data_IF_321785308564
#
_entry.id   IF_321785308564
#
_cell.length_a   1.000
_cell.length_b   1.000
_cell.length_c   1.000
_cell.angle_alpha   90.00
_cell.angle_beta   90.00
_cell.angle_gamma   90.00
#
_symmetry.space_group_name_H-M   'P 1'
#
loop_
_entity.id
_entity.type
_entity.pdbx_description
1 polymer ?
#
# COMPACT_ATOMS: atom_id res chain seq x y z
N UNK A 1 -7.98 32.67 -50.74
CA UNK A 1 -7.23 31.59 -50.06
C UNK A 1 -7.14 31.53 -48.72
N UNK A 2 -8.15 30.51 -48.51
CA UNK A 2 -7.94 29.95 -47.19
C UNK A 2 -7.08 28.97 -46.89
N UNK A 3 -6.23 28.86 -45.66
CA UNK A 3 -5.07 28.17 -45.16
C UNK A 3 -4.20 27.04 -45.97
N UNK A 4 -3.41 26.92 -45.51
CA UNK A 4 -3.00 25.74 -44.59
C UNK A 4 -2.19 26.11 -43.18
N UNK A 5 -3.06 25.73 -42.10
CA UNK A 5 -2.37 25.41 -40.97
C UNK A 5 -1.44 24.24 -40.58
N UNK A 6 0.06 24.97 -40.34
CA UNK A 6 1.40 24.36 -39.70
C UNK A 6 0.91 23.49 -38.94
N UNK A 7 0.79 22.01 -38.90
CA UNK A 7 0.34 20.88 -37.86
C UNK A 7 1.45 21.09 -37.02
N UNK A 8 1.16 21.04 -35.27
CA UNK A 8 1.97 20.80 -34.48
C UNK A 8 1.68 19.24 -34.68
N UNK A 9 2.68 18.83 -35.66
CA UNK A 9 3.55 17.64 -35.51
C UNK A 9 3.48 17.19 -34.15
N UNK A 10 2.88 16.80 -33.20
CA UNK A 10 3.16 16.08 -31.87
C UNK A 10 3.28 14.61 -31.79
N UNK A 11 5.06 14.21 -31.54
CA UNK A 11 5.37 13.26 -31.75
C UNK A 11 5.18 12.44 -30.86
N UNK A 12 4.31 11.36 -30.50
CA UNK A 12 4.05 10.06 -29.69
C UNK A 12 4.64 9.29 -29.66
N UNK A 13 5.50 9.07 -28.43
CA UNK A 13 6.18 8.07 -28.27
C UNK A 13 5.67 6.40 -27.94
N UNK A 14 4.66 6.39 -27.12
CA UNK A 14 3.76 5.28 -26.98
C UNK A 14 2.22 5.90 -26.56
N UNK A 15 1.46 5.26 -25.79
CA UNK A 15 0.37 5.25 -25.59
C UNK A 15 0.40 5.91 -24.18
N UNK A 16 1.97 6.09 -23.87
CA UNK A 16 2.36 7.07 -22.45
C UNK A 16 2.06 8.02 -22.56
N UNK A 17 2.85 8.52 -22.88
CA UNK A 17 3.34 10.04 -23.43
C UNK A 17 3.71 10.74 -24.95
N UNK A 18 3.30 12.07 -24.86
CA UNK A 18 3.52 12.64 -26.10
C UNK A 18 5.19 13.67 -25.50
N UNK A 19 5.97 14.01 -26.98
CA UNK A 19 7.24 14.64 -26.74
C UNK A 19 6.24 16.14 -27.50
N UNK A 20 6.68 17.05 -26.82
CA UNK A 20 6.33 18.52 -27.08
C UNK A 20 7.32 19.17 -28.10
N UNK A 21 7.10 20.11 -28.88
CA UNK A 21 7.90 20.75 -29.84
C UNK A 21 9.61 20.99 -29.05
N UNK A 22 9.30 21.98 -27.92
CA UNK A 22 10.40 22.16 -26.77
C UNK A 22 11.18 20.65 -26.24
N UNK A 23 10.87 19.23 -26.59
CA UNK A 23 11.53 18.63 -26.30
C UNK A 23 10.89 17.75 -25.39
N UNK A 24 10.27 19.00 -24.39
CA UNK A 24 9.25 18.01 -22.98
C UNK A 24 8.59 17.20 -22.88
N UNK A 25 8.21 16.21 -22.01
CA UNK A 25 7.23 15.27 -22.35
C UNK A 25 6.11 15.46 -20.92
N UNK A 26 4.84 15.10 -21.86
CA UNK A 26 3.80 15.12 -21.03
C UNK A 26 3.03 13.50 -21.18
N UNK A 27 2.95 13.33 -20.10
CA UNK A 27 1.93 11.86 -20.05
C UNK A 27 0.28 11.99 -20.55
N UNK A 28 0.03 11.00 -21.01
CA UNK A 28 -1.13 11.45 -21.99
C UNK A 28 -2.41 10.83 -21.16
N UNK A 29 -3.74 11.23 -21.30
CA UNK A 29 -4.87 11.18 -20.35
C UNK A 29 -4.87 9.20 -19.53
N UNK A 30 -5.16 8.93 -18.35
CA UNK A 30 -5.52 7.64 -18.08
C UNK A 30 -3.56 7.21 -18.05
N UNK A 31 -2.93 7.82 -17.55
CA UNK A 31 -1.72 7.11 -17.79
C UNK A 31 -1.35 7.68 -16.07
N UNK A 32 -1.65 8.80 -15.43
CA UNK A 32 -1.28 9.03 -14.15
C UNK A 32 -2.23 10.75 -14.24
N UNK A 33 -2.48 10.94 -12.52
CA UNK A 33 -3.41 12.28 -12.41
C UNK A 33 -2.54 12.99 -12.46
N UNK A 34 -1.50 13.08 -12.52
CA UNK A 34 0.02 14.34 -13.17
C UNK A 34 0.38 14.78 -14.13
N UNK A 35 -0.08 15.26 -14.91
CA UNK A 35 0.11 15.04 -16.30
C UNK A 35 1.63 15.48 -16.80
N UNK A 36 2.23 16.44 -16.32
CA UNK A 36 3.22 17.30 -15.85
C UNK A 36 4.41 16.41 -15.02
N UNK A 37 4.06 15.31 -14.51
CA UNK A 37 5.18 13.98 -13.80
C UNK A 37 5.84 14.07 -13.91
N UNK A 38 6.84 13.87 -15.04
CA UNK A 38 8.02 13.80 -15.79
C UNK A 38 9.11 14.87 -15.45
N UNK A 39 8.05 16.26 -15.23
CA UNK A 39 9.32 17.87 -14.82
C UNK A 39 9.20 17.86 -13.36
N UNK A 40 8.71 16.88 -12.26
CA UNK A 40 8.48 17.00 -11.24
C UNK A 40 9.70 16.62 -11.01
N UNK A 41 10.53 17.07 -9.42
CA UNK A 41 11.26 16.48 -8.95
C UNK A 41 10.43 15.63 -7.83
N UNK A 42 11.04 14.65 -6.85
CA UNK A 42 10.37 13.77 -6.04
C UNK A 42 9.84 14.21 -5.02
N UNK A 43 10.08 15.21 -4.79
CA UNK A 43 9.59 15.99 -3.28
C UNK A 43 8.32 16.75 -3.33
N UNK A 44 8.41 17.31 -5.06
CA UNK A 44 7.14 17.69 -5.40
C UNK A 44 6.01 16.54 -5.68
N UNK A 45 6.31 15.27 -6.19
CA UNK A 45 5.76 14.45 -7.05
C UNK A 45 5.12 14.30 -5.25
N UNK A 46 5.71 13.98 -4.10
CA UNK A 46 4.98 13.44 -2.62
C UNK A 46 4.26 14.48 -2.19
N UNK A 47 4.46 15.75 -1.94
CA UNK A 47 4.24 17.00 -1.52
C UNK A 47 2.71 16.66 -2.21
N UNK A 48 2.63 16.76 -3.61
CA UNK A 48 1.30 16.92 -4.41
C UNK A 48 0.41 15.72 -4.32
N UNK A 49 0.44 14.68 -4.08
CA UNK A 49 -0.07 13.48 -3.14
C UNK A 49 -0.90 13.40 -1.81
N UNK A 50 0.14 14.13 -1.20
CA UNK A 50 -0.11 14.25 0.28
C UNK A 50 -1.23 15.17 0.32
N UNK A 51 -1.13 16.23 -0.82
CA UNK A 51 -2.41 17.12 -0.70
C UNK A 51 -3.29 16.88 -1.03
N UNK A 52 -3.44 15.73 -2.31
CA UNK A 52 -4.22 15.55 -3.19
C UNK A 52 -5.26 14.20 -2.53
N UNK A 53 -4.43 13.54 -1.46
CA UNK A 53 -5.23 12.43 -0.13
C UNK A 53 -5.87 13.43 1.06
N UNK A 54 -5.17 14.52 1.23
CA UNK A 54 -6.05 15.16 2.37
C UNK A 54 -7.32 15.89 1.83
N UNK A 55 -6.97 16.39 0.49
CA UNK A 55 -8.74 17.32 -0.21
C UNK A 55 -9.57 15.88 -0.13
N UNK A 56 -9.50 14.45 -0.57
CA UNK A 56 -10.24 13.26 -1.35
C UNK A 56 -10.79 13.16 0.15
N UNK A 57 -9.75 12.75 1.16
CA UNK A 57 -10.51 12.55 2.80
C UNK A 57 -11.42 13.53 3.62
N UNK A 58 -10.95 14.80 3.52
CA UNK A 58 -11.61 15.89 3.78
C UNK A 58 -12.93 15.85 3.03
N UNK A 59 -13.37 15.48 2.03
CA UNK A 59 -14.48 15.59 0.99
C UNK A 59 -15.05 14.44 1.94
N UNK A 60 -14.82 13.43 1.89
CA UNK A 60 -14.99 12.12 2.43
C UNK A 60 -15.90 12.02 3.65
N UNK A 61 -15.02 12.85 4.91
CA UNK A 61 -15.17 13.37 5.97
C UNK A 61 -17.25 14.03 6.13
N UNK A 62 -16.79 15.23 5.26
CA UNK A 62 -17.85 16.13 4.99
C UNK A 62 -19.02 15.53 4.14
N UNK A 63 -19.15 14.32 3.55
CA UNK A 63 -19.82 13.83 3.22
C UNK A 63 -20.63 12.81 4.44
N UNK A 64 -19.58 12.18 5.27
CA UNK A 64 -20.14 11.60 6.10
C UNK A 64 -21.13 11.91 7.79
N UNK A 65 -20.58 13.85 7.72
CA UNK A 65 -21.75 14.44 8.41
C UNK A 65 -22.69 15.47 8.03
N UNK A 66 -23.12 14.97 6.35
CA UNK A 66 -24.06 15.36 5.65
C UNK A 66 -25.63 14.34 6.19
N UNK A 67 -26.76 14.91 6.86
CA UNK A 67 -27.90 13.90 7.23
C UNK A 67 -28.06 13.26 6.10
N UNK A 68 -28.31 13.54 5.07
CA UNK A 68 -28.63 12.71 3.98
C UNK A 68 -27.96 11.74 3.57
N UNK A 69 -26.57 11.71 4.07
CA UNK A 69 -25.96 10.50 3.81
C UNK A 69 -25.74 8.75 4.48
N UNK A 70 -26.53 8.41 3.73
CA UNK A 70 -26.83 6.51 4.05
C UNK A 70 -25.77 5.90 4.77
N UNK A 71 -24.25 6.40 4.56
CA UNK A 71 -23.55 5.65 5.90
C UNK A 71 -23.67 6.68 7.00
N UNK A 72 -23.76 7.89 7.05
CA UNK A 72 -23.88 8.51 7.93
C UNK A 72 -25.43 8.19 8.74
N UNK A 73 -26.61 7.76 8.77
CA UNK A 73 -27.93 7.05 8.84
C UNK A 73 -27.29 5.74 9.11
N UNK A 74 -26.37 5.10 8.78
CA UNK A 74 -26.17 3.33 9.16
C UNK A 74 -26.16 3.60 10.43
N UNK A 75 -24.50 4.65 10.93
CA UNK A 75 -24.31 4.84 12.13
C UNK A 75 -25.05 5.32 12.83
N UNK A 76 -25.70 6.19 13.12
CA UNK A 76 -26.98 6.58 13.41
C UNK A 76 -27.35 5.56 14.16
N UNK A 77 -28.04 4.70 13.33
CA UNK A 77 -29.01 3.76 13.63
C UNK A 77 -28.26 2.58 14.41
N UNK A 78 -27.25 2.23 13.97
CA UNK A 78 -26.17 1.36 15.20
C UNK A 78 -26.66 2.15 16.56
N UNK A 79 -26.40 3.77 16.32
CA UNK A 79 -25.76 4.39 17.72
C UNK A 79 -26.98 4.27 18.48
N UNK A 80 -28.25 4.25 17.93
CA UNK A 80 -29.89 4.35 18.72
C UNK A 80 -29.94 3.33 19.19
N UNK A 81 -28.97 1.86 18.67
CA UNK A 81 -28.87 0.59 19.00
C UNK A 81 -28.41 0.43 20.19
N UNK A 82 -27.23 1.16 20.45
CA UNK A 82 -26.36 0.82 21.43
C UNK A 82 -27.16 1.45 22.69
N UNK A 83 -27.96 2.90 22.41
CA UNK A 83 -28.26 3.48 24.10
C UNK A 83 -28.97 2.99 24.55
N UNK A 84 -29.83 2.14 24.24
CA UNK A 84 -30.83 0.98 24.51
C UNK A 84 -30.52 0.27 25.24
N UNK A 85 -29.33 -0.61 25.14
CA UNK A 85 -28.56 -1.70 25.78
C UNK A 85 -27.53 -1.15 27.12
N UNK A 86 -27.62 -1.35 28.31
CA UNK A 86 -27.08 -0.81 29.69
C UNK A 86 -25.22 -1.65 29.09
N UNK A 87 -24.34 -0.77 29.03
CA UNK A 87 -23.07 -1.17 29.11
C UNK A 87 -22.64 -1.59 27.59
N UNK A 88 -23.34 -1.03 27.05
CA UNK A 88 -23.08 -0.96 25.96
C UNK A 88 -21.89 0.55 25.84
N UNK A 89 -20.70 0.30 24.81
CA UNK A 89 -19.56 1.40 24.60
C UNK A 89 -20.01 2.05 23.22
N UNK A 90 -20.61 1.52 22.22
CA UNK A 90 -20.55 1.79 20.76
C UNK A 90 -20.26 3.34 20.82
N UNK A 91 -21.53 3.92 21.25
CA UNK A 91 -21.46 5.41 20.97
C UNK A 91 -20.76 6.49 21.88
N UNK A 92 -20.02 5.63 22.82
CA UNK A 92 -18.52 6.49 22.87
C UNK A 92 -17.40 6.58 22.22
N UNK A 93 -17.63 6.30 20.84
CA UNK A 93 -16.77 6.12 20.03
C UNK A 93 -15.91 7.23 19.38
N UNK A 94 -14.79 7.33 19.16
CA UNK A 94 -14.32 9.13 18.66
C UNK A 94 -15.03 9.24 17.34
N UNK A 95 -15.63 8.33 16.71
CA UNK A 95 -16.62 8.55 15.11
C UNK A 95 -16.92 9.65 15.65
N UNK A 96 -18.29 9.31 16.47
CA UNK A 96 -19.29 10.50 17.03
C UNK A 96 -19.04 11.61 17.28
N UNK A 97 -18.15 11.59 17.99
CA UNK A 97 -17.14 13.64 18.36
C UNK A 97 -16.96 14.35 17.32
N UNK A 98 -17.77 15.30 17.31
CA UNK A 98 -17.24 16.11 16.11
C UNK A 98 -15.83 16.90 15.92
N UNK A 99 -15.37 16.33 14.50
CA UNK A 99 -14.14 16.63 14.04
C UNK A 99 -13.32 15.38 14.72
N UNK A 100 -13.63 14.58 15.27
CA UNK A 100 -12.48 13.61 15.88
C UNK A 100 -11.77 12.81 14.40
N UNK A 101 -12.85 12.10 13.69
CA UNK A 101 -12.34 11.31 12.60
C UNK A 101 -11.46 12.26 11.91
N UNK A 102 -11.73 13.30 11.76
CA UNK A 102 -11.07 14.48 10.74
C UNK A 102 -9.42 14.15 11.86
N UNK A 103 -9.18 14.61 12.92
CA UNK A 103 -7.90 14.86 13.73
C UNK A 103 -7.57 13.47 13.43
N UNK A 104 -7.79 11.91 14.09
CA UNK A 104 -7.52 10.95 13.83
C UNK A 104 -6.67 10.87 12.38
N UNK A 105 -7.20 10.86 11.34
CA UNK A 105 -7.14 10.61 9.55
C UNK A 105 -5.47 11.41 9.82
N UNK A 106 -5.91 13.54 10.13
CA UNK A 106 -4.73 14.27 9.69
C UNK A 106 -3.41 13.81 10.91
N UNK A 107 -4.00 13.76 11.91
CA UNK A 107 -2.60 12.66 12.52
C UNK A 107 -1.91 11.46 12.10
N UNK A 108 -2.64 10.70 11.71
CA UNK A 108 -2.04 9.23 11.16
C UNK A 108 -1.44 9.83 9.70
N UNK A 109 -2.11 10.58 8.96
CA UNK A 109 -1.53 10.84 7.09
C UNK A 109 -0.42 11.53 7.55
N UNK A 110 -0.08 12.34 8.38
CA UNK A 110 1.27 13.20 8.41
C UNK A 110 1.92 12.52 8.97
N UNK A 111 1.50 11.22 9.85
CA UNK A 111 2.47 10.43 10.44
C UNK A 111 3.32 9.46 9.80
N UNK A 112 2.18 8.96 9.23
CA UNK A 112 2.47 8.02 7.36
C UNK A 112 3.40 9.40 6.72
N UNK A 113 3.19 9.78 5.66
CA UNK A 113 3.26 11.08 4.74
C UNK A 113 5.04 11.16 5.15
N UNK A 114 5.24 11.66 5.97
CA UNK A 114 6.73 12.24 6.46
C UNK A 114 7.56 10.80 7.07
N UNK A 115 7.36 9.65 6.97
CA UNK A 115 8.39 8.69 7.12
C UNK A 115 9.56 9.02 6.33
N UNK A 116 10.33 8.34 6.58
CA UNK A 116 11.48 8.25 5.50
C UNK A 116 11.43 7.36 4.47
N UNK A 117 10.63 6.59 4.19
CA UNK A 117 10.21 5.27 3.23
C UNK A 117 10.17 5.92 2.22
N UNK A 118 9.27 6.98 1.51
CA UNK A 118 8.72 7.87 0.79
C UNK A 118 9.79 8.13 -0.10
N UNK A 119 10.69 9.06 0.48
CA UNK A 119 12.20 9.43 0.62
C UNK A 119 13.22 8.17 -0.09
N UNK A 120 13.32 6.64 0.06
CA UNK A 120 14.05 6.13 0.33
C UNK A 120 14.89 6.33 -1.29
N UNK A 121 16.65 6.20 -0.84
CA UNK A 121 16.96 6.32 -2.07
C UNK A 121 16.70 5.74 -3.53
N UNK A 122 16.84 3.98 -2.94
CA UNK A 122 16.15 3.37 -4.71
C UNK A 122 15.11 4.58 -5.23
N UNK A 123 13.68 4.69 -4.69
CA UNK A 123 12.92 5.02 -5.43
C UNK A 123 13.22 6.57 -5.97
N UNK A 124 13.88 7.17 -4.97
CA UNK A 124 14.55 8.73 -5.38
C UNK A 124 15.43 7.86 -7.26
N UNK A 125 16.13 7.18 -6.74
CA UNK A 125 17.21 7.03 -8.31
C UNK A 125 16.45 6.61 -9.24
N UNK A 126 15.36 5.72 -9.05
CA UNK A 126 14.00 4.69 -10.06
C UNK A 126 13.27 6.01 -11.01
N UNK A 127 12.92 7.13 -9.48
CA UNK A 127 11.93 7.89 -10.76
C UNK A 127 13.19 9.17 -11.13
N UNK A 128 14.35 9.29 -10.87
CA UNK A 128 15.34 10.20 -11.80
C UNK A 128 15.77 9.09 -13.48
N UNK A 129 15.29 7.66 -13.35
CA UNK A 129 15.39 7.20 -14.76
C UNK A 129 16.86 6.82 -14.76
N UNK A 130 17.65 6.75 -13.48
CA UNK A 130 19.07 6.67 -13.33
C UNK A 130 19.59 5.01 -13.14
N UNK A 131 19.03 4.09 -13.61
CA UNK A 131 18.73 2.89 -14.29
C UNK A 131 19.35 1.83 -15.19
N UNK A 132 19.73 0.76 -15.46
CA UNK A 132 19.49 0.44 -16.86
C UNK A 132 18.58 -1.55 -17.12
N UNK A 133 18.16 -1.91 -18.30
CA UNK A 133 17.67 -2.87 -18.35
C UNK A 133 18.13 -3.96 -17.15
N UNK A 134 19.17 -4.61 -16.85
CA UNK A 134 19.28 -5.39 -16.03
C UNK A 134 18.95 -5.16 -14.86
N UNK A 135 19.43 -3.64 -14.45
CA UNK A 135 18.60 -3.45 -13.08
C UNK A 135 16.91 -2.85 -12.96
N UNK A 136 16.60 -2.49 -14.11
CA UNK A 136 14.85 -2.59 -14.33
C UNK A 136 14.26 -4.12 -14.41
N UNK A 137 15.35 -5.38 -14.90
CA UNK A 137 14.70 -6.33 -14.65
C UNK A 137 14.64 -7.06 -13.33
N UNK A 138 15.89 -6.76 -12.74
CA UNK A 138 16.48 -7.53 -11.17
C UNK A 138 15.24 -6.47 -10.29
N UNK A 139 14.84 -5.48 -10.27
CA UNK A 139 13.96 -4.64 -9.35
C UNK A 139 12.51 -5.10 -9.79
N UNK A 140 11.98 -5.51 -10.94
CA UNK A 140 10.84 -5.76 -11.03
C UNK A 140 10.81 -7.59 -10.74
N UNK A 141 11.81 -8.37 -10.55
CA UNK A 141 11.79 -9.29 -9.99
C UNK A 141 11.63 -9.96 -8.89
N UNK A 142 12.35 -9.19 -7.95
CA UNK A 142 12.15 -9.01 -6.04
C UNK A 142 11.05 -8.36 -6.22
N UNK A 143 10.60 -7.20 -6.62
CA UNK A 143 9.68 -6.41 -5.94
C UNK A 143 8.60 -7.77 -6.33
N UNK A 144 7.93 -7.84 -7.33
CA UNK A 144 7.04 -8.81 -7.28
C UNK A 144 6.89 -9.88 -6.20
N UNK A 145 8.14 -10.32 -5.92
CA UNK A 145 8.05 -11.11 -4.38
C UNK A 145 7.01 -10.28 -3.71
N UNK A 146 6.80 -9.34 -3.45
CA UNK A 146 6.12 -8.09 -2.58
C UNK A 146 4.77 -8.45 -3.24
N UNK A 147 4.46 -7.99 -4.05
CA UNK A 147 3.00 -8.19 -4.72
C UNK A 147 2.32 -9.43 -4.65
N UNK A 148 3.04 -10.58 -4.59
CA UNK A 148 2.19 -11.52 -4.79
C UNK A 148 2.11 -12.19 -3.41
N UNK A 149 2.80 -11.45 -2.67
CA UNK A 149 2.19 -11.53 -0.97
C UNK A 149 0.92 -10.83 -0.16
N UNK A 150 0.82 -9.59 -0.72
CA UNK A 150 -0.26 -8.76 -0.38
C UNK A 150 -1.54 -8.71 0.16
N UNK A 151 -2.15 -9.84 -0.96
CA UNK A 151 -3.31 -10.26 -0.86
C UNK A 151 -2.98 -11.37 0.23
N UNK A 152 -2.44 -12.22 0.24
CA UNK A 152 -2.75 -13.31 1.16
C UNK A 152 -2.85 -12.15 2.88
N UNK A 153 -1.81 -11.30 3.17
CA UNK A 153 -2.00 -10.01 4.45
C UNK A 153 -3.66 -9.99 4.75
N UNK A 154 -4.06 -9.30 3.73
CA UNK A 154 -5.82 -9.02 3.57
C UNK A 154 -6.53 -10.28 3.93
N UNK A 155 -6.15 -11.39 3.10
CA UNK A 155 -6.71 -12.24 3.52
C UNK A 155 -6.95 -12.68 5.65
N UNK A 156 -5.70 -12.51 5.67
CA UNK A 156 -5.20 -13.20 7.37
C UNK A 156 -5.76 -11.96 8.18
N UNK A 157 -5.54 -10.86 8.45
CA UNK A 157 -6.65 -9.88 8.45
C UNK A 157 -8.02 -9.97 8.17
N UNK A 158 -8.58 -10.60 7.24
CA UNK A 158 -9.93 -10.56 7.54
C UNK A 158 -10.72 -11.59 7.95
N UNK A 159 -9.63 -13.00 8.25
CA UNK A 159 -10.25 -14.27 9.11
C UNK A 159 -10.06 -13.60 10.86
N UNK A 160 -9.39 -12.57 11.15
CA UNK A 160 -9.06 -12.08 11.94
C UNK A 160 -10.75 -11.72 12.93
N UNK A 161 -11.15 -11.03 11.71
CA UNK A 161 -12.78 -10.65 12.11
C UNK A 161 -13.97 -11.76 11.94
N UNK A 162 -14.61 -11.77 13.20
CA UNK A 162 -15.32 -13.49 13.41
C UNK A 162 -16.68 -12.77 14.37
N UNK A 163 -17.88 -13.35 14.65
CA UNK A 163 -18.60 -13.16 14.98
C UNK A 163 -18.33 -13.48 16.67
N UNK A 164 -17.15 -14.38 16.67
CA UNK A 164 -16.68 -14.58 18.36
C UNK A 164 -16.17 -13.56 18.90
N UNK A 165 -15.83 -12.39 18.56
CA UNK A 165 -15.25 -11.33 18.88
C UNK A 165 -15.66 -10.62 20.25
N UNK A 166 -15.02 -10.23 21.46
CA UNK A 166 -15.29 -10.03 22.25
C UNK A 166 -15.13 -8.14 22.15
N UNK A 167 -16.23 -7.58 21.70
CA UNK A 167 -16.37 -5.96 21.71
C UNK A 167 -17.37 -5.55 22.35
N UNK A 168 -16.99 -4.60 23.02
CA UNK A 168 -17.78 -3.61 24.07
C UNK A 168 -18.88 -3.05 23.80
N UNK A 169 -19.61 -4.03 22.47
CA UNK A 169 -20.78 -3.12 21.83
C UNK A 169 -22.20 -3.96 21.51
N UNK A 170 -22.43 -5.10 22.73
CA UNK A 170 -23.58 -5.74 23.14
C UNK A 170 -23.76 -6.36 21.36
N UNK A 171 -25.17 -6.52 21.61
CA UNK A 171 -25.82 -6.95 20.10
C UNK A 171 -25.14 -6.48 18.79
N UNK A 172 -24.64 -5.25 18.85
CA UNK A 172 -23.75 -4.83 17.18
C UNK A 172 -22.53 -5.58 17.61
N UNK A 173 -21.64 -6.39 18.35
CA UNK A 173 -20.92 -7.00 17.84
C UNK A 173 -20.61 -7.51 16.67
N UNK A 174 -21.72 -8.22 16.03
CA UNK A 174 -21.35 -8.99 15.09
C UNK A 174 -21.61 -8.17 13.72
N UNK A 175 -22.17 -7.12 13.81
CA UNK A 175 -22.56 -6.34 13.17
C UNK A 175 -21.13 -5.37 12.46
N UNK A 176 -20.27 -4.73 14.06
CA UNK A 176 -19.14 -4.20 13.63
C UNK A 176 -18.20 -5.03 13.04
N UNK A 177 -17.87 -6.11 13.73
CA UNK A 177 -17.35 -7.10 12.95
C UNK A 177 -17.30 -7.22 11.26
N UNK A 178 -19.01 -7.24 10.90
CA UNK A 178 -19.37 -7.72 9.33
C UNK A 178 -18.89 -6.37 8.32
N UNK A 179 -19.03 -5.13 8.92
CA UNK A 179 -18.77 -3.82 8.06
C UNK A 179 -16.94 -4.03 7.58
N UNK A 180 -16.42 -4.47 9.09
CA UNK A 180 -14.71 -4.99 8.37
C UNK A 180 -14.48 -5.76 7.45
N UNK A 181 -14.80 -6.60 7.89
CA UNK A 181 -15.05 -7.84 7.22
C UNK A 181 -15.48 -7.61 4.77
N UNK A 182 -16.49 -6.83 5.01
CA UNK A 182 -17.04 -6.08 4.02
C UNK A 182 -15.67 -5.50 3.52
N UNK A 183 -15.22 -4.30 4.20
CA UNK A 183 -14.28 -3.33 3.56
C UNK A 183 -12.98 -4.47 3.18
N UNK A 184 -12.28 -5.41 3.69
CA UNK A 184 -11.37 -6.10 3.70
C UNK A 184 -11.52 -7.70 2.64
N UNK A 185 -13.14 -7.94 2.41
CA UNK A 185 -13.24 -8.38 1.64
C UNK A 185 -13.21 -7.79 0.10
N UNK A 186 -13.86 -6.41 0.14
CA UNK A 186 -13.73 -5.56 -1.05
C UNK A 186 -11.97 -5.39 -1.64
N UNK A 187 -11.39 -5.11 -0.25
CA UNK A 187 -9.53 -5.03 -1.16
C UNK A 187 -9.34 -6.42 -1.72
N UNK A 188 -9.19 -7.79 -0.74
CA UNK A 188 -9.25 -9.08 -1.17
C UNK A 188 -10.00 -9.11 -2.83
N UNK A 189 -11.23 -8.86 -2.98
CA UNK A 189 -11.58 -8.52 -4.75
C UNK A 189 -11.15 -8.04 -5.30
N UNK A 190 -10.42 -7.07 -5.01
CA UNK A 190 -9.91 -6.22 -6.39
C UNK A 190 -8.09 -6.93 -6.14
N UNK A 191 -7.71 -7.08 -5.48
CA UNK A 191 -6.35 -8.21 -5.55
C UNK A 191 -6.44 -9.03 -6.46
N UNK A 192 -7.93 -10.14 -6.49
CA UNK A 192 -8.17 -11.16 -7.32
C UNK A 192 -8.60 -10.47 -8.38
N UNK A 193 -8.76 -9.57 -9.17
CA UNK A 193 -9.56 -8.79 -10.30
C UNK A 193 -11.28 -9.20 -10.43
N UNK A 194 -11.72 -9.69 -8.95
CA UNK A 194 -13.20 -10.18 -9.06
C UNK A 194 -14.23 -9.41 -8.57
N UNK A 195 -14.80 -8.77 -9.16
CA UNK A 195 -15.85 -8.15 -8.91
C UNK A 195 -17.30 -8.08 -8.02
N UNK A 196 -17.92 -7.63 -7.19
CA UNK A 196 -19.26 -8.03 -7.08
C UNK A 196 -20.18 -8.10 -8.03
N UNK A 197 -20.12 -9.77 -8.79
CA UNK A 197 -21.17 -9.98 -9.75
C UNK A 197 -22.56 -9.82 -8.96
N UNK A 198 -23.23 -9.54 -9.90
CA UNK A 198 -24.69 -10.04 -9.62
C UNK A 198 -24.94 -11.79 -10.21
N UNK A 199 -25.75 -12.65 -9.25
CA UNK A 199 -26.00 -13.70 -9.68
C UNK A 199 -26.37 -14.08 -11.35
N UNK A 200 -26.68 -13.59 -12.29
CA UNK A 200 -26.53 -13.54 -13.16
C UNK A 200 -25.31 -13.32 -14.32
N UNK A 201 -24.48 -12.93 -13.38
CA UNK A 201 -23.12 -12.31 -14.17
C UNK A 201 -22.30 -13.54 -13.57
N UNK A 202 -22.07 -14.37 -13.01
CA UNK A 202 -21.41 -15.15 -12.07
C UNK A 202 -20.54 -15.82 -13.55
N UNK A 203 -19.12 -15.54 -13.57
CA UNK A 203 -17.90 -16.58 -14.10
C UNK A 203 -17.91 -17.80 -14.46
N UNK A 204 -18.04 -17.67 -15.97
CA UNK A 204 -18.00 -19.23 -15.59
C UNK A 204 -16.54 -19.99 -15.53
N UNK A 205 -16.12 -20.94 -15.19
CA UNK A 205 -14.98 -21.72 -14.58
C UNK A 205 -13.50 -20.65 -15.90
N UNK A 206 -13.80 -20.67 -16.85
CA UNK A 206 -12.90 -20.17 -17.48
C UNK A 206 -12.27 -18.73 -17.45
N UNK A 207 -13.64 -18.07 -17.08
CA UNK A 207 -13.35 -16.73 -16.67
C UNK A 207 -13.07 -16.64 -15.10
N UNK A 208 -13.09 -17.30 -14.44
CA UNK A 208 -12.92 -17.47 -12.89
C UNK A 208 -11.03 -17.87 -13.02
N UNK A 209 -10.51 -18.58 -13.52
CA UNK A 209 -9.24 -19.02 -13.89
C UNK A 209 -8.14 -18.10 -14.79
N UNK A 210 -9.25 -16.89 -15.49
CA UNK A 210 -8.19 -15.97 -16.33
C UNK A 210 -8.46 -14.44 -15.78
N UNK A 211 -9.18 -14.78 -14.29
CA UNK A 211 -9.08 -13.25 -13.60
C UNK A 211 -7.76 -12.23 -13.89
N UNK A 212 -8.06 -11.27 -14.12
CA UNK A 212 -7.22 -10.20 -14.03
C UNK A 212 -6.67 -9.36 -12.56
N UNK A 213 -6.21 -10.41 -11.74
CA UNK A 213 -5.53 -10.70 -10.90
C UNK A 213 -4.02 -9.23 -10.84
N UNK A 214 -4.00 -8.63 -9.26
CA UNK A 214 -2.69 -7.70 -9.29
C UNK A 214 -1.23 -8.33 -9.70
N UNK A 215 -1.18 -9.39 -9.75
CA UNK A 215 -0.22 -10.45 -10.04
C UNK A 215 -0.09 -10.59 -11.82
N UNK A 216 -1.50 -10.53 -11.98
CA UNK A 216 -1.46 -10.63 -13.56
C UNK A 216 -1.08 -9.39 -14.29
N UNK A 217 -1.44 -8.33 -13.45
CA UNK A 217 -1.72 -7.48 -14.43
C UNK A 217 0.24 -6.56 -13.87
N UNK A 218 0.92 -7.13 -13.20
CA UNK A 218 2.24 -6.80 -12.88
C UNK A 218 2.90 -7.38 -13.80
N UNK A 219 2.76 -9.20 -14.43
CA UNK A 219 3.41 -9.99 -15.16
C UNK A 219 3.46 -9.12 -16.32
N UNK A 220 2.17 -7.92 -16.73
CA UNK A 220 2.35 -7.52 -17.93
C UNK A 220 3.27 -6.69 -18.15
N UNK A 221 4.14 -6.15 -17.08
CA UNK A 221 5.77 -5.76 -16.71
C UNK A 221 6.60 -6.52 -17.01
N UNK A 222 6.69 -7.73 -17.33
CA UNK A 222 7.57 -8.75 -17.56
C UNK A 222 7.37 -8.90 -18.89
N UNK A 223 6.17 -8.89 -19.67
CA UNK A 223 6.21 -8.88 -21.15
C UNK A 223 6.62 -8.16 -21.95
N UNK A 224 6.44 -6.38 -21.43
CA UNK A 224 7.08 -5.45 -22.04
C UNK A 224 8.64 -5.45 -21.18
N UNK A 225 8.93 -6.13 -20.28
CA UNK A 225 10.74 -6.33 -20.46
C UNK A 225 11.47 -7.19 -21.08
N UNK A 226 10.51 -8.15 -21.38
CA UNK A 226 11.07 -9.37 -22.45
C UNK A 226 11.62 -10.55 -21.20
N UNK A 227 10.82 -10.37 -20.18
CA UNK A 227 11.02 -11.74 -18.70
C UNK A 227 10.48 -12.62 -18.61
N UNK A 228 11.14 -13.90 -19.18
CA UNK A 228 10.23 -15.52 -19.85
C UNK A 228 10.03 -15.84 -18.61
N UNK A 229 8.90 -16.41 -18.55
CA UNK A 229 7.77 -16.83 -17.17
C UNK A 229 8.69 -17.36 -15.69
N UNK A 230 9.68 -18.55 -16.90
CA UNK A 230 10.83 -19.15 -16.07
C UNK A 230 11.74 -18.22 -15.16
N UNK A 231 11.82 -17.46 -15.25
CA UNK A 231 12.62 -16.23 -14.58
C UNK A 231 11.93 -15.23 -13.89
N UNK A 232 10.17 -15.25 -13.75
CA UNK A 232 9.70 -14.38 -12.82
C UNK A 232 10.07 -14.47 -11.52
N UNK A 233 9.89 -15.78 -10.81
CA UNK A 233 9.91 -16.14 -9.85
C UNK A 233 11.56 -16.23 -8.88
N UNK A 234 11.77 -15.12 -8.77
CA UNK A 234 12.88 -15.49 -8.04
C UNK A 234 12.83 -15.60 -6.22
N UNK A 235 13.97 -16.25 -5.71
CA UNK A 235 14.33 -16.62 -3.90
C UNK A 235 14.22 -15.17 -3.71
N UNK A 236 13.63 -14.47 -2.41
CA UNK A 236 13.42 -13.36 -1.74
C UNK A 236 15.19 -13.33 -1.36
N UNK A 237 15.29 -11.69 -1.10
CA UNK A 237 16.09 -11.01 -0.64
C UNK A 237 15.82 -11.01 0.90
N UNK A 238 17.13 -10.92 2.20
CA UNK A 238 15.96 -11.10 3.30
C UNK A 238 15.46 -10.05 3.97
N UNK A 239 15.80 -8.65 3.45
CA UNK A 239 14.89 -7.59 3.84
C UNK A 239 13.36 -7.19 2.77
N UNK A 240 13.43 -8.19 2.13
CA UNK A 240 11.66 -8.52 1.11
C UNK A 240 11.51 -9.55 1.53
N UNK A 241 12.01 -10.88 2.21
CA UNK A 241 11.11 -11.71 3.26
C UNK A 241 11.12 -11.09 4.65
N UNK A 242 11.60 -10.46 5.28
CA UNK A 242 11.26 -9.56 6.26
C UNK A 242 9.98 -8.79 5.87
N UNK A 243 9.75 -7.89 5.29
CA UNK A 243 9.21 -7.25 5.25
C UNK A 243 7.31 -8.25 4.64
N UNK A 244 7.63 -9.34 4.09
CA UNK A 244 6.57 -9.73 3.72
C UNK A 244 6.37 -10.52 4.91
N UNK A 245 6.93 -11.18 6.28
CA UNK A 245 6.94 -11.79 7.35
C UNK A 245 5.88 -10.77 8.45
N UNK A 246 6.56 -9.54 8.40
CA UNK A 246 5.73 -8.20 9.63
C UNK A 246 4.68 -8.17 8.84
N UNK A 247 4.37 -8.12 7.61
CA UNK A 247 2.99 -7.75 7.19
C UNK A 247 2.35 -9.23 7.53
N UNK A 248 2.87 -10.15 7.21
CA UNK A 248 1.91 -11.34 7.59
C UNK A 248 1.36 -12.09 9.30
N UNK A 249 2.68 -11.09 10.14
CA UNK A 249 2.75 -10.97 11.17
C UNK A 249 1.61 -10.01 12.15
N UNK A 250 1.51 -9.33 11.31
CA UNK A 250 0.56 -7.61 11.62
C UNK A 250 -0.72 -8.16 11.67
N UNK A 251 -1.20 -8.90 10.19
CA UNK A 251 -2.39 -8.66 9.57
C UNK A 251 -2.56 -10.14 10.12
N UNK A 252 -2.12 -11.28 10.89
CA UNK A 252 -2.69 -12.68 11.51
C UNK A 252 -2.12 -13.38 12.73
N UNK A 253 -1.10 -12.66 13.02
CA UNK A 253 -0.59 -13.61 14.09
C UNK A 253 -1.67 -12.86 15.84
N UNK A 254 -1.55 -13.75 16.29
CA UNK A 254 -3.33 -13.79 17.59
C UNK A 254 -2.03 -12.69 19.42
N UNK A 255 -0.82 -12.52 18.73
CA UNK A 255 -0.46 -11.47 19.38
C UNK A 255 -0.87 -10.20 19.32
N UNK A 256 -1.39 -9.61 18.71
CA UNK A 256 -1.36 -8.53 18.21
C UNK A 256 -2.95 -8.15 17.85
N UNK A 257 -3.06 -6.99 18.40
CA UNK A 257 -4.59 -6.76 18.82
C UNK A 257 -5.66 -6.37 16.91
N UNK A 258 -6.56 -6.23 17.09
CA UNK A 258 -7.05 -5.87 15.96
C UNK A 258 -6.78 -4.55 14.86
N UNK A 259 -7.08 -3.84 16.17
CA UNK A 259 -6.34 -2.54 15.38
C UNK A 259 -4.82 -2.46 14.70
N UNK A 260 -3.88 -3.07 15.29
CA UNK A 260 -2.92 -3.45 14.65
C UNK A 260 -2.93 -4.18 13.36
N UNK A 261 -3.85 -4.86 13.41
CA UNK A 261 -3.93 -6.35 12.23
C UNK A 261 -4.81 -4.84 11.24
N UNK A 262 -6.07 -3.90 11.09
CA UNK A 262 -6.09 -3.17 10.33
C UNK A 262 -5.64 -1.94 9.96
N UNK A 263 -4.64 -1.57 10.49
CA UNK A 263 -3.34 -0.59 10.07
C UNK A 263 -2.21 -1.16 9.93
N UNK A 264 -2.43 -2.80 9.61
CA UNK A 264 -0.98 -3.31 9.00
C UNK A 264 -1.35 -3.14 7.17
N UNK A 265 -2.59 -3.59 7.22
CA UNK A 265 -3.16 -3.86 5.62
C UNK A 265 -4.02 -2.35 5.27
N UNK A 266 -3.96 -1.43 5.92
CA UNK A 266 -4.54 -0.26 6.16
C UNK A 266 -3.22 0.89 5.58
N UNK A 267 -2.81 1.50 6.17
CA UNK A 267 -1.77 2.69 7.07
C UNK A 267 0.00 2.13 6.55
N UNK A 268 0.24 1.22 6.58
CA UNK A 268 1.54 0.15 6.66
C UNK A 268 1.32 -0.12 5.38
N UNK A 269 0.29 -0.28 4.44
CA UNK A 269 0.40 -1.37 3.05
C UNK A 269 -0.17 -0.62 1.70
N UNK A 270 -1.46 0.45 2.24
CA UNK A 270 -1.93 0.93 1.02
C UNK A 270 -1.72 2.69 0.91
N UNK A 271 -1.25 3.26 2.18
CA UNK A 271 -1.54 4.90 1.94
C UNK A 271 -0.55 5.41 1.57
N UNK A 272 0.42 4.86 1.37
CA UNK A 272 1.66 5.07 0.60
C UNK A 272 1.82 4.84 -1.20
N UNK A 273 0.78 3.92 -1.20
CA UNK A 273 1.06 3.14 -2.42
C UNK A 273 0.84 4.11 -3.34
N UNK A 274 0.07 5.39 -3.69
CA UNK A 274 0.11 6.14 -4.79
C UNK A 274 1.00 6.93 -5.27
N UNK A 275 1.41 7.21 -3.83
CA UNK A 275 2.83 8.15 -3.88
C UNK A 275 4.16 7.41 -4.74
N UNK A 276 4.65 5.76 -3.79
CA UNK A 276 5.66 5.78 -4.67
C UNK A 276 5.63 4.58 -5.56
N UNK A 277 4.64 4.45 -6.02
CA UNK A 277 3.87 3.76 -7.53
C UNK A 277 4.09 5.20 -8.53
N UNK A 278 3.63 6.08 -8.08
CA UNK A 278 4.07 7.19 -9.19
C UNK A 278 5.53 7.36 -9.44
N UNK A 279 6.52 7.43 -8.15
CA UNK A 279 8.00 7.25 -8.33
C UNK A 279 8.37 6.60 -9.32
N UNK A 280 7.78 5.02 -8.93
CA UNK A 280 7.78 3.63 -10.16
C UNK A 280 7.38 3.76 -11.24
N UNK A 281 6.36 4.42 -11.47
CA UNK A 281 6.17 4.50 -13.07
C UNK A 281 6.79 5.44 -14.02
N UNK A 282 6.99 7.14 -13.24
CA UNK A 282 7.22 7.65 -13.65
C UNK A 282 8.88 7.85 -14.15
N UNK A 283 9.62 7.00 -13.24
CA UNK A 283 10.95 6.10 -13.72
C UNK A 283 10.94 5.14 -14.74
N UNK A 284 9.99 4.35 -14.53
CA UNK A 284 9.78 3.48 -15.75
C UNK A 284 9.20 3.78 -17.48
N UNK A 285 8.62 5.08 -17.23
CA UNK A 285 8.35 5.57 -18.35
C UNK A 285 9.61 6.76 -18.68
N UNK A 286 10.17 7.42 -18.30
CA UNK A 286 11.80 8.55 -18.49
C UNK A 286 12.28 7.35 -18.92
N UNK A 287 12.60 6.28 -18.38
CA UNK A 287 13.84 5.32 -18.99
C UNK A 287 12.99 4.45 -20.47
N UNK A 288 11.90 4.06 -20.43
CA UNK A 288 11.47 3.46 -21.50
C UNK A 288 11.28 4.42 -22.83
N UNK A 289 10.96 5.70 -22.59
CA UNK A 289 11.76 7.19 -23.36
C UNK A 289 12.98 7.31 -23.82
N UNK A 290 13.91 7.41 -22.85
CA UNK A 290 15.36 7.66 -22.87
C UNK A 290 15.78 6.41 -23.98
N UNK A 291 15.33 5.02 -23.57
CA UNK A 291 16.35 3.77 -23.97
C UNK A 291 15.02 3.19 -25.35
N UNK A 292 14.06 4.29 -25.91
CA UNK A 292 13.63 4.25 -26.63
C UNK A 292 12.93 2.51 -26.72
N UNK A 293 12.55 2.13 -25.76
CA UNK A 293 11.35 0.78 -25.29
C UNK A 293 10.61 0.69 -25.54
N UNK A 294 9.48 0.53 -26.32
CA UNK A 294 8.43 0.31 -26.33
C UNK A 294 7.02 0.10 -25.66
N UNK A 295 7.77 0.26 -24.07
CA UNK A 295 6.26 0.14 -22.92
C UNK A 295 5.45 1.14 -23.37
N UNK A 296 4.37 0.34 -23.27
CA UNK A 296 2.60 0.78 -23.06
C UNK A 296 2.06 0.79 -21.60
N UNK A 297 0.80 1.31 -21.91
CA UNK A 297 -0.32 1.48 -20.46
C UNK A 297 -0.79 -0.03 -20.34
N UNK A 298 -1.02 -0.78 -21.28
CA UNK A 298 -0.65 -2.75 -20.64
C UNK A 298 0.32 -2.68 -19.95
N UNK A 299 1.70 -2.99 -20.39
CA UNK A 299 2.81 -3.19 -19.47
C UNK A 299 3.02 -2.72 -18.08
N UNK A 300 2.56 -1.21 -18.15
CA UNK A 300 2.43 -0.71 -16.68
C UNK A 300 1.27 -0.26 -15.73
N UNK A 301 0.21 -1.21 -16.13
CA UNK A 301 -1.32 -1.14 -15.91
C UNK A 301 -1.25 -1.33 -14.21
N UNK A 302 -0.81 -2.51 -13.65
CA UNK A 302 -0.87 -2.05 -12.32
C UNK A 302 -0.32 -0.99 -11.11
N UNK A 303 0.90 -0.18 -11.75
CA UNK A 303 1.06 1.37 -11.21
C UNK A 303 -0.12 2.07 -11.53
N UNK A 304 -0.43 2.25 -12.98
CA UNK A 304 -1.68 3.20 -13.46
C UNK A 304 -2.75 2.99 -12.57
N UNK A 305 -2.92 1.97 -12.37
CA UNK A 305 -4.53 1.17 -11.53
C UNK A 305 -4.57 1.90 -10.05
N UNK A 306 -3.42 1.25 -9.30
CA UNK A 306 -3.05 1.71 -7.80
C UNK A 306 -3.22 3.29 -7.80
N UNK A 307 -2.05 3.95 -8.75
CA UNK A 307 -2.21 5.59 -8.74
C UNK A 307 -3.62 6.33 -8.60
N UNK A 308 -4.29 5.52 -9.34
CA UNK A 308 -6.11 6.39 -9.40
C UNK A 308 -7.39 5.85 -8.95
N UNK A 309 -6.63 4.79 -8.25
CA UNK A 309 -7.74 4.07 -7.94
C UNK A 309 -7.88 3.82 -5.82
N UNK A 310 -6.73 3.94 -5.31
CA UNK A 310 -6.47 3.92 -3.91
C UNK A 310 -6.37 4.00 -3.07
N UNK A 311 -7.36 5.62 -3.33
CA UNK A 311 -7.72 6.30 -2.31
C UNK A 311 -8.55 5.83 -1.29
N UNK A 312 -9.95 5.13 -2.09
CA UNK A 312 -11.05 4.72 -1.37
C UNK A 312 -10.53 3.98 -0.35
N UNK A 313 -9.65 2.89 -0.75
CA UNK A 313 -8.90 1.56 0.26
C UNK A 313 -8.80 2.53 1.16
N UNK A 314 -7.63 2.83 1.51
CA UNK A 314 -7.28 3.57 2.55
C UNK A 314 -8.66 4.85 3.32
N UNK A 315 -9.07 5.25 2.71
CA UNK A 315 -10.70 5.87 3.53
C UNK A 315 -11.08 4.89 4.34
N UNK A 316 -11.94 4.02 3.60
CA UNK A 316 -12.68 2.61 4.04
C UNK A 316 -11.84 2.28 5.13
N UNK A 317 -10.45 1.48 5.39
CA UNK A 317 -9.75 0.80 6.00
C UNK A 317 -9.63 2.03 7.48
N UNK A 318 -9.58 3.21 7.36
CA UNK A 318 -9.02 3.89 8.55
C UNK A 318 -10.99 4.16 9.03
N UNK A 319 -12.10 3.90 8.29
CA UNK A 319 -13.28 4.25 8.53
C UNK A 319 -13.49 3.10 9.78
N UNK A 320 -12.99 1.65 8.99
CA UNK A 320 -13.13 0.86 9.92
C UNK A 320 -12.71 0.49 11.12
N UNK A 321 -11.29 1.15 11.18
CA UNK A 321 -10.30 1.14 12.32
C UNK A 321 -11.11 2.27 13.28
N UNK A 322 -11.65 3.08 13.20
CA UNK A 322 -12.10 3.77 13.94
C UNK A 322 -13.61 2.66 14.52
N UNK A 323 -14.09 2.09 14.64
CA UNK A 323 -15.22 1.32 14.94
C UNK A 323 -14.38 0.61 15.85
N UNK A 324 -13.04 0.12 15.92
CA UNK A 324 -12.12 -0.68 17.00
C UNK A 324 -12.12 0.25 17.98
N UNK A 325 -11.46 1.42 17.89
CA UNK A 325 -10.53 2.41 18.56
C UNK A 325 -11.40 2.84 20.03
N UNK A 326 -11.65 1.48 20.42
CA UNK A 326 -12.53 1.59 22.24
C UNK A 326 -11.67 1.56 23.43
N UNK A 327 -10.20 1.56 23.16
CA UNK A 327 -9.30 1.80 23.97
C UNK A 327 -8.32 3.39 24.21
N UNK A 328 -7.92 3.26 25.28
CA UNK A 328 -7.00 4.37 24.98
C UNK A 328 -5.80 4.80 24.41
N UNK A 329 -5.53 3.48 24.05
CA UNK A 329 -3.97 3.64 23.45
C UNK A 329 -4.05 3.64 21.85
N UNK A 330 -5.48 2.86 21.44
CA UNK A 330 -5.39 2.65 19.95
C UNK A 330 -4.65 3.33 18.87
N UNK A 331 -4.59 4.96 19.48
CA UNK A 331 -3.32 5.90 18.42
C UNK A 331 -2.29 5.67 18.17
N UNK A 332 -2.00 4.77 20.03
CA UNK A 332 -0.58 4.40 19.74
C UNK A 332 0.00 3.10 18.73
N UNK A 333 -0.93 2.11 19.52
CA UNK A 333 -1.12 0.69 18.72
C UNK A 333 -1.04 0.86 17.36
N UNK A 334 -1.82 1.82 16.58
CA UNK A 334 -2.01 1.99 14.98
C UNK A 334 -0.87 2.49 14.73
N UNK A 335 -0.16 3.35 15.54
CA UNK A 335 1.40 4.36 15.00
C UNK A 335 2.55 2.86 15.05
N UNK A 336 2.21 1.99 16.23
CA UNK A 336 3.63 1.07 16.13
C UNK A 336 3.34 0.29 15.25
N UNK A 337 2.25 -0.34 15.10
CA UNK A 337 2.14 -1.27 13.82
C UNK A 337 2.76 -0.81 12.39
N UNK A 338 2.10 0.32 11.81
CA UNK A 338 2.31 1.45 11.21
C UNK A 338 3.82 1.38 10.89
N UNK A 339 4.72 2.04 11.96
CA UNK A 339 6.11 1.93 11.87
C UNK A 339 6.86 0.70 11.98
N UNK A 340 5.89 -0.39 12.44
CA UNK A 340 6.89 -2.18 12.25
C UNK A 340 6.98 -2.15 10.34
N UNK A 341 5.78 -1.90 9.89
CA UNK A 341 5.79 -1.84 8.32
C UNK A 341 6.55 -0.99 7.97
N UNK A 342 6.65 -0.17 7.88
CA UNK A 342 7.31 1.19 7.54
C UNK A 342 8.67 1.12 7.49
N UNK A 343 9.57 0.22 8.38
CA UNK A 343 10.47 0.11 8.73
C UNK A 343 11.19 -1.24 7.81
N UNK A 344 10.28 -2.27 8.16
CA UNK A 344 10.66 -3.71 7.24
C UNK A 344 10.65 -3.08 5.18
N UNK A 345 9.47 -2.21 5.27
CA UNK A 345 9.70 -1.95 3.93
C UNK A 345 10.98 -1.35 3.58
N UNK A 346 11.54 -0.25 4.46
CA UNK A 346 12.68 0.56 4.22
C UNK A 346 13.97 -0.13 4.02
N UNK A 347 14.39 -1.48 4.77
CA UNK A 347 15.41 -2.29 4.56
C UNK A 347 14.63 -2.98 3.43
N UNK A 348 13.88 -3.52 2.95
CA UNK A 348 13.33 -4.18 1.63
C UNK A 348 14.23 -3.23 0.53
N UNK A 349 13.88 -1.99 0.42
CA UNK A 349 14.22 -0.84 0.06
C UNK A 349 15.97 -0.76 -0.23
N UNK A 350 16.39 -0.64 0.95
CA UNK A 350 17.84 -1.23 1.61
C UNK A 350 18.43 -2.21 0.71
N UNK A 351 17.82 -3.52 0.63
CA UNK A 351 18.37 -4.34 -0.10
C UNK A 351 18.46 -4.48 -1.50
N UNK A 352 17.09 -4.12 -1.88
CA UNK A 352 17.21 -3.79 -3.12
C UNK A 352 18.31 -2.63 -4.14
N UNK A 353 17.49 -1.80 -3.32
CA UNK A 353 19.42 -0.96 -4.10
C UNK A 353 20.79 -1.34 -3.64
N UNK A 354 21.13 -2.10 -2.79
CA UNK A 354 22.17 -2.77 -2.81
C UNK A 354 22.75 -3.76 -3.98
N UNK A 355 21.50 -4.59 -3.96
CA UNK A 355 21.33 -5.81 -5.22
C UNK A 355 21.53 -5.03 -6.68
N UNK A 356 20.79 -4.08 -6.81
CA UNK A 356 20.54 -3.00 -8.08
C UNK A 356 21.68 -2.38 -8.77
N UNK A 357 22.37 -1.87 -7.37
CA UNK A 357 23.27 -0.84 -7.45
C UNK A 357 24.82 -1.02 -7.62
N UNK A 358 25.11 -2.35 -6.80
CA UNK A 358 26.53 -2.80 -6.06
C UNK A 358 26.88 -1.70 -5.38
N UNK A 359 25.98 -0.81 -4.81
CA UNK A 359 26.51 0.59 -3.73
C UNK A 359 25.94 0.23 -2.41
N UNK A 360 26.72 0.92 -1.77
CA UNK A 360 26.51 0.79 0.01
C UNK A 360 24.91 0.89 -0.16
N UNK A 361 23.96 0.96 0.97
CA UNK A 361 22.83 2.00 1.61
C UNK A 361 22.63 1.24 2.71
N UNK A 362 22.52 2.46 3.26
CA UNK A 362 21.92 2.86 5.00
C UNK A 362 20.11 1.44 5.27
N UNK A 363 20.50 0.88 6.17
CA UNK A 363 19.30 0.15 6.56
C UNK A 363 19.01 1.75 7.92
N UNK A 364 17.33 1.12 7.96
CA UNK A 364 16.70 1.98 8.79
C UNK A 364 16.90 2.47 10.15
N UNK A 365 18.12 1.98 10.56
CA UNK A 365 18.76 2.07 12.06
C UNK A 365 19.94 3.19 12.01
N UNK A 366 20.71 3.22 10.66
CA UNK A 366 21.57 3.85 10.53
C UNK A 366 21.48 5.21 9.77
N UNK A 367 20.39 5.76 9.65
CA UNK A 367 19.63 7.11 8.86
C UNK A 367 19.25 8.10 9.96
N UNK A 368 19.22 7.68 11.30
CA UNK A 368 19.09 8.63 12.52
C UNK A 368 17.58 9.00 12.33
N UNK A 369 16.93 7.67 12.27
CA UNK A 369 15.54 7.70 12.71
C UNK A 369 14.99 8.42 13.60
N UNK A 370 14.03 9.25 13.05
CA UNK A 370 13.49 10.09 14.64
C UNK A 370 12.57 8.88 15.29
N UNK A 371 12.62 9.36 16.86
CA UNK A 371 12.31 8.77 18.18
C UNK A 371 10.34 8.52 17.88
N UNK A 372 9.59 9.35 17.35
CA UNK A 372 8.34 8.71 16.53
C UNK A 372 8.39 7.81 15.84
N UNK A 373 9.18 6.94 15.69
CA UNK A 373 9.24 5.96 14.41
C UNK A 373 9.68 5.27 15.10
N UNK A 374 10.24 4.93 16.20
CA UNK A 374 10.79 3.93 17.25
C UNK A 374 10.06 2.81 17.18
N UNK A 375 9.98 1.75 17.28
CA UNK A 375 9.35 0.61 18.01
C UNK A 375 9.53 0.38 19.48
N UNK A 376 8.30 0.63 19.92
CA UNK A 376 8.31 0.33 21.72
C UNK A 376 7.74 -1.15 21.87
N UNK A 377 7.31 -1.59 20.97
CA UNK A 377 6.84 -3.29 21.34
C UNK A 377 7.76 -4.42 20.52
N UNK A 378 8.28 -5.41 21.38
CA UNK A 378 9.04 -6.15 20.93
C UNK A 378 8.87 -7.70 20.74
N UNK A 379 7.38 -7.60 21.09
CA UNK A 379 6.78 -8.73 20.50
C UNK A 379 6.69 -9.10 18.61
N UNK A 380 7.33 -7.92 18.15
CA UNK A 380 7.53 -8.49 16.58
C UNK A 380 8.84 -8.64 16.34
N UNK A 381 9.62 -8.40 17.15
CA UNK A 381 11.17 -9.33 17.42
C UNK A 381 11.09 -10.93 17.41
N UNK A 382 10.56 -11.34 18.31
CA UNK A 382 10.55 -12.41 18.64
C UNK A 382 9.85 -13.33 17.60
N UNK A 383 8.39 -12.89 17.55
CA UNK A 383 7.62 -12.95 16.54
C UNK A 383 8.63 -12.89 14.83
N UNK A 384 9.28 -12.39 14.75
CA UNK A 384 10.32 -11.97 13.42
C UNK A 384 11.10 -13.38 13.36
N UNK A 385 11.70 -13.39 13.87
CA UNK A 385 12.62 -14.26 14.56
C UNK A 385 12.37 -15.50 14.62
N UNK A 386 10.94 -15.65 15.33
CA UNK A 386 10.45 -17.28 15.26
C UNK A 386 9.77 -17.66 13.79
N UNK A 387 9.52 -16.41 13.04
CA UNK A 387 8.87 -16.80 12.08
C UNK A 387 10.12 -17.56 10.63
N UNK A 388 11.11 -16.52 11.04
CA UNK A 388 12.11 -17.11 9.68
C UNK A 388 12.39 -18.31 9.66
N UNK A 389 12.41 -19.01 10.85
CA UNK A 389 12.45 -20.78 10.88
C UNK A 389 11.80 -21.44 10.40
N UNK A 390 10.71 -21.01 10.12
CA UNK A 390 9.95 -21.92 9.58
C UNK A 390 9.60 -21.23 7.27
N UNK A 391 10.24 -20.79 7.12
CA UNK A 391 10.84 -19.84 5.45
C UNK A 391 11.44 -21.43 4.98
N UNK A 392 10.69 -21.60 3.72
CA UNK A 392 11.25 -22.86 2.81
C UNK A 392 12.75 -22.71 2.34
N UNK A 393 13.50 -22.96 2.56
CA UNK A 393 15.22 -22.34 2.32
C UNK A 393 15.47 -22.30 0.22
N UNK A 394 15.01 -22.53 -0.36
CA UNK A 394 14.63 -22.18 -1.93
C UNK A 394 14.21 -20.97 -1.85
N UNK A 395 13.27 -20.32 -1.31
CA UNK A 395 12.44 -19.25 -1.07
C UNK A 395 12.88 -17.60 -0.82
N UNK A 396 13.94 -17.84 -0.24
CA UNK A 396 15.36 -16.82 0.58
C UNK A 396 16.36 -17.33 -0.26
N UNK A 397 17.38 -16.50 -0.64
CA UNK A 397 18.69 -16.13 -0.64
C UNK A 397 19.25 -16.70 0.83
N UNK A 398 20.59 -17.39 0.16
CA UNK A 398 20.97 -18.21 1.31
C UNK A 398 20.71 -18.40 2.71
N UNK A 399 19.12 -19.13 2.82
CA UNK A 399 17.97 -19.05 3.71
C UNK A 399 18.83 -19.38 5.01
N UNK A 400 19.96 -20.38 4.99
CA UNK A 400 20.54 -20.58 6.50
C UNK A 400 21.22 -19.49 6.90
N UNK A 401 21.69 -18.64 6.43
CA UNK A 401 21.91 -17.15 6.98
C UNK A 401 20.60 -16.34 7.25
N UNK A 402 19.89 -16.32 6.32
CA UNK A 402 18.67 -15.59 7.02
C UNK A 402 18.29 -16.27 8.05
N UNK A 403 17.92 -17.64 8.24
CA UNK A 403 17.73 -18.16 9.48
C UNK A 403 18.36 -17.91 10.74
N UNK A 404 20.15 -17.83 10.46
CA UNK A 404 20.96 -17.66 11.88
C UNK A 404 20.98 -16.51 12.08
N UNK A 405 20.60 -15.35 11.45
CA UNK A 405 20.46 -14.28 11.66
C UNK A 405 19.42 -13.15 12.54
N UNK A 406 20.16 -12.53 13.50
CA UNK A 406 19.74 -11.86 14.73
C UNK A 406 18.93 -10.71 14.48
N UNK A 407 19.81 -9.85 13.73
CA UNK A 407 19.13 -8.60 13.38
C UNK A 407 17.98 -8.57 12.56
N UNK A 408 17.12 -7.34 12.92
CA UNK A 408 15.45 -7.02 12.71
C UNK A 408 15.66 -5.68 12.25
N UNK A 409 14.63 -5.54 11.32
CA UNK A 409 14.65 -4.53 10.78
C UNK A 409 13.84 -3.41 11.13
N UNK A 410 14.11 -3.33 12.66
CA UNK A 410 13.39 -2.18 13.42
C UNK A 410 14.41 -1.72 14.30
N UNK A 411 13.84 -0.12 14.69
CA UNK A 411 14.46 0.84 15.68
C UNK A 411 13.96 0.43 17.13
N UNK A 412 14.57 0.14 18.27
CA UNK A 412 13.63 0.27 19.15
C UNK A 412 14.02 1.04 19.83
N UNK A 413 12.90 1.91 20.77
CA UNK A 413 13.05 2.96 21.29
C UNK A 413 13.93 2.62 22.78
N UNK A 414 14.86 2.76 23.15
CA UNK A 414 15.60 3.06 24.67
C UNK A 414 14.66 2.28 25.55
N UNK A 415 14.89 1.32 26.32
CA UNK A 415 13.88 1.09 27.47
C UNK A 415 13.70 2.41 28.52
N UNK A 416 12.79 2.38 29.09
CA UNK A 416 12.61 4.00 30.13
C UNK A 416 12.39 3.21 31.36
#
# INVERSE_FOLDING_TARGET
MTRVNSGDSTNQFSDLLQVNGDGSATLLPGVHPLPNLLSLETDQVLDAFRQSQLRDFTRVINELEADDNPLHQLFEQMRVIADREPGNRFSELDLFKPGALQALFLELHEHVMLHPVWSHPCFVRIFRGEFDAVQLAGFATNYFNQVKNTRQCVALAQGRFSGFISLPYGSLNERVSELAQIILAQLLADEYGVGTHSIDSYPDLSGLLNSTTHIVMYRQLFDGLGIPFEGQDVPMLHGVADNVLTQRLLAGHPSFSLVESLASVGLGMEWGVPEFFSLLLGGMIRWAWHENVPLTQRHLIVFIAHVQYDVLHAISVMLATSLFGHEKETMQQIKQATNMLMSSRYNMMSDLYRQLFAEPCADIDAIGLDARYHITDRRIEEALLSARQEVAGERVVNAADYKAGKGVPFVFADAV
#
